data_IF_452415736566
#
_entry.id   IF_452415736566
#
_cell.length_a   1.000
_cell.length_b   1.000
_cell.length_c   1.000
_cell.angle_alpha   90.00
_cell.angle_beta   90.00
_cell.angle_gamma   90.00
#
_symmetry.space_group_name_H-M   'P 1'
#
loop_
_entity.id
_entity.type
_entity.pdbx_description
1 polymer ?
#
# COMPACT_ATOMS: atom_id res chain seq x y z
N UNK A 1 -19.95 16.91 -10.99
CA UNK A 1 -18.94 17.03 -10.06
C UNK A 1 -17.98 15.86 -9.10
N UNK A 2 -18.67 15.08 -8.39
CA UNK A 2 -18.21 14.38 -7.35
C UNK A 2 -17.80 12.81 -8.11
N UNK A 3 -18.18 12.77 -9.59
CA UNK A 3 -17.46 11.77 -10.13
C UNK A 3 -16.38 12.08 -10.61
N UNK A 4 -15.88 13.26 -11.08
CA UNK A 4 -14.39 13.34 -11.36
C UNK A 4 -13.60 13.43 -10.35
N UNK A 5 -14.39 13.36 -9.03
CA UNK A 5 -13.46 14.07 -7.60
C UNK A 5 -13.12 11.71 -7.58
N UNK A 6 -14.13 11.18 -7.58
CA UNK A 6 -13.90 9.81 -7.41
C UNK A 6 -13.13 9.24 -8.67
N UNK A 7 -13.35 9.54 -9.56
CA UNK A 7 -12.71 9.11 -10.72
C UNK A 7 -11.08 9.47 -10.33
N UNK A 8 -10.71 10.54 -9.99
CA UNK A 8 -9.61 10.92 -9.20
C UNK A 8 -8.77 10.36 -8.34
N UNK A 9 -9.56 10.50 -7.58
CA UNK A 9 -9.19 9.45 -6.46
C UNK A 9 -9.09 7.60 -6.56
N UNK A 10 -9.94 6.86 -7.70
CA UNK A 10 -9.61 5.84 -7.66
C UNK A 10 -8.35 5.64 -8.65
N UNK A 11 -7.98 6.43 -10.03
CA UNK A 11 -6.73 6.38 -10.30
C UNK A 11 -5.72 6.68 -9.56
N UNK A 12 -5.84 7.89 -8.61
CA UNK A 12 -4.49 8.13 -7.62
C UNK A 12 -4.16 6.65 -6.95
N UNK A 13 -5.23 5.97 -6.23
CA UNK A 13 -5.17 4.60 -5.42
C UNK A 13 -4.49 3.48 -6.42
N UNK A 14 -4.98 3.53 -7.42
CA UNK A 14 -4.45 2.48 -8.21
C UNK A 14 -2.93 2.90 -8.83
N UNK A 15 -2.68 3.82 -9.40
CA UNK A 15 -1.13 4.46 -9.67
C UNK A 15 -0.29 4.04 -8.16
N UNK A 16 -0.56 4.77 -7.75
CA UNK A 16 0.46 4.56 -6.06
C UNK A 16 0.64 3.12 -5.70
N UNK A 17 -0.38 2.43 -5.56
CA UNK A 17 -0.40 1.22 -5.13
C UNK A 17 0.05 0.09 -6.16
N UNK A 18 -0.14 0.59 -7.62
CA UNK A 18 0.63 -0.17 -8.67
C UNK A 18 2.28 0.03 -8.62
N UNK A 19 2.57 1.66 -8.07
CA UNK A 19 4.24 1.15 -7.95
C UNK A 19 5.02 0.72 -6.73
N UNK A 20 3.71 0.63 -5.72
CA UNK A 20 4.13 0.07 -4.67
C UNK A 20 4.46 -1.22 -4.40
N UNK A 21 3.58 -1.94 -5.57
CA UNK A 21 3.64 -3.27 -5.88
C UNK A 21 5.11 -3.92 -6.70
N UNK A 22 5.55 -2.54 -7.75
CA UNK A 22 6.70 -3.25 -8.38
C UNK A 22 7.50 -3.10 -7.90
N UNK A 23 8.40 -2.48 -6.88
CA UNK A 23 9.27 -2.23 -5.71
C UNK A 23 9.68 -4.05 -5.50
N UNK A 24 8.71 -4.23 -4.49
CA UNK A 24 9.36 -6.04 -4.17
C UNK A 24 9.60 -6.76 -5.06
N UNK A 25 8.96 -6.51 -6.50
CA UNK A 25 9.07 -7.35 -7.63
C UNK A 25 10.22 -7.37 -8.28
N UNK A 26 10.61 -6.05 -8.54
CA UNK A 26 11.91 -5.60 -8.87
C UNK A 26 12.94 -6.40 -8.14
N UNK A 27 12.77 -6.00 -6.76
CA UNK A 27 13.53 -6.74 -5.46
C UNK A 27 13.78 -7.89 -5.43
N UNK A 28 12.84 -9.14 -5.72
CA UNK A 28 13.10 -10.07 -6.39
C UNK A 28 13.80 -10.26 -7.40
N UNK A 29 13.44 -9.64 -8.73
CA UNK A 29 14.83 -10.01 -9.53
C UNK A 29 16.11 -9.54 -9.57
N UNK A 30 16.13 -8.48 -8.67
CA UNK A 30 17.67 -8.01 -8.29
C UNK A 30 18.06 -9.35 -7.33
N UNK A 31 17.38 -10.17 -6.35
CA UNK A 31 17.49 -11.44 -5.77
C UNK A 31 18.20 -12.57 -6.65
N UNK A 32 17.23 -12.79 -7.78
CA UNK A 32 17.62 -13.76 -8.74
C UNK A 32 18.93 -13.27 -9.24
N UNK A 33 19.11 -12.52 -9.68
CA UNK A 33 20.29 -12.01 -10.42
C UNK A 33 21.29 -12.35 -9.50
N UNK A 34 21.80 -11.69 -8.32
CA UNK A 34 22.40 -11.94 -7.19
C UNK A 34 22.92 -13.35 -7.18
N UNK A 35 21.70 -14.13 -6.87
CA UNK A 35 21.65 -15.94 -6.69
C UNK A 35 22.08 -16.18 -8.13
N UNK A 36 21.95 -16.07 -9.45
CA UNK A 36 22.96 -15.97 -10.21
C UNK A 36 24.35 -16.33 -10.30
N UNK A 37 24.60 -14.73 -9.75
CA UNK A 37 26.30 -14.72 -9.97
C UNK A 37 26.99 -15.12 -8.54
N UNK A 38 26.10 -15.68 -7.59
CA UNK A 38 26.89 -16.16 -6.64
C UNK A 38 27.26 -15.28 -5.71
N UNK A 39 26.67 -13.71 -6.01
CA UNK A 39 27.11 -12.96 -4.87
C UNK A 39 26.68 -13.07 -3.46
N UNK A 40 27.15 -12.67 -2.77
CA UNK A 40 26.92 -13.20 -1.15
C UNK A 40 26.11 -11.93 -0.25
N UNK A 41 24.93 -11.65 -1.11
CA UNK A 41 24.03 -10.18 -0.64
C UNK A 41 23.77 -10.27 0.35
N UNK A 42 24.35 -11.50 1.45
CA UNK A 42 24.00 -11.62 2.99
C UNK A 42 24.52 -11.02 3.61
N UNK A 43 25.71 -10.73 3.03
CA UNK A 43 27.00 -10.28 3.63
C UNK A 43 26.80 -8.91 2.83
N UNK A 44 26.84 -8.70 2.17
CA UNK A 44 26.88 -7.06 1.34
C UNK A 44 25.88 -6.28 1.97
N UNK A 45 24.62 -6.36 2.50
CA UNK A 45 23.40 -6.02 3.10
C UNK A 45 23.60 -6.34 4.43
N UNK A 46 24.51 -7.27 4.92
CA UNK A 46 24.68 -7.30 6.30
C UNK A 46 23.14 -7.74 6.94
N UNK A 47 22.50 -8.13 6.17
CA UNK A 47 21.38 -9.13 6.18
C UNK A 47 21.42 -11.01 7.38
N UNK A 48 20.64 -10.53 8.72
CA UNK A 48 20.72 -11.87 9.08
C UNK A 48 20.38 -13.67 8.07
N UNK A 49 21.52 -13.98 8.47
CA UNK A 49 21.09 -15.50 7.15
C UNK A 49 20.27 -16.44 7.97
N UNK A 50 19.99 -16.70 9.06
CA UNK A 50 18.76 -17.02 9.40
C UNK A 50 17.28 -16.40 9.25
N UNK A 51 17.14 -15.55 8.62
CA UNK A 51 15.61 -15.19 8.64
C UNK A 51 15.88 -14.27 6.92
N UNK A 52 16.44 -14.96 6.03
CA UNK A 52 16.70 -14.42 4.30
C UNK A 52 15.43 -15.27 4.21
N UNK A 53 14.67 -14.10 3.22
CA UNK A 53 13.59 -14.56 2.24
C UNK A 53 14.43 -14.71 0.69
N UNK A 54 14.00 -16.14 0.60
CA UNK A 54 14.56 -16.91 -0.78
C UNK A 54 13.92 -16.27 -2.22
N UNK A 55 14.42 -15.56 -3.54
CA UNK A 55 14.12 -15.24 -4.09
C UNK A 55 12.81 -15.69 -4.54
N UNK A 56 13.25 -17.25 -5.05
CA UNK A 56 11.41 -17.89 -4.91
C UNK A 56 10.19 -17.33 -4.22
N UNK A 57 10.71 -17.08 -2.73
CA UNK A 57 9.54 -17.17 -1.70
C UNK A 57 9.54 -15.98 -1.90
N UNK A 58 10.07 -14.25 -2.39
CA UNK A 58 10.14 -13.02 -2.52
C UNK A 58 8.52 -13.38 -3.71
N UNK A 59 8.97 -14.20 -5.12
CA UNK A 59 8.42 -14.08 -5.97
C UNK A 59 7.08 -14.30 -5.66
N UNK A 60 6.70 -15.49 -5.12
CA UNK A 60 5.28 -16.11 -4.57
C UNK A 60 4.71 -15.09 -3.61
N UNK A 61 5.50 -13.96 -3.03
CA UNK A 61 4.26 -13.50 -2.40
C UNK A 61 4.35 -11.84 -3.18
N UNK A 62 5.44 -11.49 -4.21
CA UNK A 62 5.46 -10.11 -5.15
C UNK A 62 3.85 -10.32 -6.27
N UNK A 63 4.25 -11.95 -7.04
CA UNK A 63 3.22 -12.16 -7.53
C UNK A 63 2.02 -12.36 -6.85
N UNK A 64 1.39 -13.23 -6.14
CA UNK A 64 0.38 -12.90 -5.35
C UNK A 64 -0.43 -11.74 -4.88
N UNK A 65 0.01 -10.36 -4.72
CA UNK A 65 -0.03 -9.46 -4.14
C UNK A 65 -0.24 -8.53 -6.08
N UNK A 66 0.45 -8.83 -6.56
CA UNK A 66 0.46 -8.04 -8.07
C UNK A 66 -1.33 -8.89 -8.72
N UNK A 67 -1.90 -10.29 -8.46
CA UNK A 67 -2.63 -10.77 -8.99
C UNK A 67 -4.41 -10.32 -8.16
N UNK A 68 -3.76 -9.97 -6.78
CA UNK A 68 -5.01 -9.42 -5.97
C UNK A 68 -5.20 -8.02 -6.23
N UNK A 69 -3.94 -7.09 -6.89
CA UNK A 69 -4.26 -5.69 -7.24
C UNK A 69 -4.45 -5.87 -8.50
N UNK A 70 -4.57 -6.77 -9.41
CA UNK A 70 -5.26 -7.02 -10.70
C UNK A 70 -6.89 -7.40 -11.02
N UNK A 71 -6.84 -8.64 -10.35
CA UNK A 71 -8.66 -8.73 -10.16
C UNK A 71 -9.33 -7.86 -9.22
N UNK A 72 -8.67 -6.88 -8.45
CA UNK A 72 -9.44 -5.62 -7.87
C UNK A 72 -9.94 -4.72 -8.78
N UNK A 73 -8.37 -4.31 -9.92
CA UNK A 73 -8.40 -3.29 -11.04
C UNK A 73 -9.40 -3.95 -11.91
N UNK A 74 -9.41 -5.17 -12.51
CA UNK A 74 -10.62 -5.89 -13.29
C UNK A 74 -11.94 -5.42 -12.65
N UNK A 75 -11.91 -6.08 -11.79
CA UNK A 75 -13.97 -5.76 -10.92
C UNK A 75 -14.37 -4.79 -11.00
N UNK A 76 -13.15 -3.21 -10.92
CA UNK A 76 -13.37 -1.87 -11.28
C UNK A 76 -13.78 -1.45 -12.47
N UNK A 77 -12.70 -1.91 -13.26
CA UNK A 77 -13.24 -1.80 -14.57
C UNK A 77 -14.90 -2.46 -15.29
N UNK A 78 -14.63 -3.16 -14.57
CA UNK A 78 -15.81 -4.26 -15.30
C UNK A 78 -17.51 -4.32 -14.51
N UNK A 79 -17.38 -3.26 -13.33
CA UNK A 79 -18.32 -2.18 -12.54
C UNK A 79 -20.13 -2.05 -12.98
N UNK A 80 -19.53 -1.36 -14.75
CA UNK A 80 -20.28 -1.00 -15.13
C UNK A 80 -21.47 -1.99 -16.00
N UNK A 81 -20.23 -2.78 -16.59
CA UNK A 81 -21.19 -3.60 -17.64
C UNK A 81 -21.53 -5.00 -17.31
N UNK A 82 -21.25 -5.46 -15.52
CA UNK A 82 -21.75 -6.47 -14.65
C UNK A 82 -23.01 -6.61 -13.64
N UNK A 83 -23.73 -6.65 -14.04
CA UNK A 83 -25.11 -6.34 -13.35
C UNK A 83 -25.22 -6.68 -11.76
N UNK A 84 -24.55 -7.55 -11.19
CA UNK A 84 -24.01 -7.96 -9.95
C UNK A 84 -23.19 -7.51 -9.62
N UNK A 85 -22.04 -6.83 -10.16
CA UNK A 85 -21.20 -5.25 -9.19
C UNK A 85 -22.01 -4.23 -9.41
N UNK A 86 -22.98 -3.92 -10.02
CA UNK A 86 -23.75 -2.49 -10.36
C UNK A 86 -24.36 -2.38 -8.76
N UNK A 87 -25.01 -3.39 -7.78
CA UNK A 87 -25.11 -3.06 -6.57
C UNK A 87 -24.00 -2.70 -5.91
N UNK A 88 -23.07 -2.82 -5.82
CA UNK A 88 -22.04 -2.46 -4.71
C UNK A 88 -21.29 -1.13 -4.95
N UNK A 89 -21.04 -0.58 -3.96
CA UNK A 89 -20.81 1.04 -4.57
C UNK A 89 -19.52 0.98 -5.21
N UNK A 90 -19.02 2.13 -6.91
CA UNK A 90 -18.19 1.81 -7.29
C UNK A 90 -16.33 2.15 -6.43
N UNK A 91 -17.07 3.22 -5.26
CA UNK A 91 -15.47 3.10 -4.48
C UNK A 91 -15.01 2.27 -3.15
N UNK A 92 -16.03 1.05 -3.22
CA UNK A 92 -15.47 -0.05 -2.19
C UNK A 92 -14.08 -0.80 -2.62
N UNK A 93 -14.22 -0.75 -4.17
CA UNK A 93 -13.10 -1.65 -5.05
C UNK A 93 -11.85 -0.74 -4.52
N UNK A 94 -11.55 -0.12 -4.80
CA UNK A 94 -9.84 0.87 -4.39
C UNK A 94 -9.87 1.02 -2.66
N UNK A 95 -11.33 1.26 -1.93
CA UNK A 95 -11.61 1.01 -0.74
C UNK A 95 -11.10 -0.34 -0.26
N UNK A 96 -10.97 -1.22 -0.54
CA UNK A 96 -11.03 -2.92 0.04
C UNK A 96 -9.37 -3.05 -0.51
N UNK A 97 -8.77 -2.77 -1.70
CA UNK A 97 -7.59 -2.47 -1.90
C UNK A 97 -6.67 -2.19 -1.16
N UNK A 98 -7.42 -0.68 -0.48
CA UNK A 98 -6.18 0.32 0.64
C UNK A 98 -6.04 -1.05 1.70
N UNK A 99 -7.24 -0.96 2.33
CA UNK A 99 -7.40 -1.91 3.52
C UNK A 99 -6.95 -3.33 3.27
N UNK A 100 -6.53 -4.23 2.58
CA UNK A 100 -6.05 -5.06 1.99
C UNK A 100 -4.38 -5.00 2.35
N UNK A 101 -4.03 -3.83 1.85
CA UNK A 101 -2.38 -3.44 1.93
C UNK A 101 -2.16 -2.65 3.53
N UNK A 102 -3.25 -2.43 3.90
CA UNK A 102 -2.82 -1.49 5.33
C UNK A 102 -2.95 -3.10 6.48
N UNK A 103 -3.77 -3.98 5.72
CA UNK A 103 -3.68 -5.29 7.33
C UNK A 103 -2.32 -6.08 6.76
N UNK A 104 -1.74 -5.72 5.10
CA UNK A 104 -0.72 -6.67 4.87
C UNK A 104 0.59 -5.81 5.33
N UNK A 105 0.80 -4.49 5.63
CA UNK A 105 1.81 -3.67 6.11
C UNK A 105 1.78 -3.36 7.20
N UNK A 106 0.44 -3.27 8.55
CA UNK A 106 0.47 -3.20 9.61
C UNK A 106 0.18 -4.51 10.29
N UNK A 107 -0.03 -5.66 10.12
CA UNK A 107 -0.71 -6.67 10.52
C UNK A 107 0.34 -7.47 10.58
N UNK A 108 0.58 -8.85 10.92
CA UNK A 108 1.65 -9.99 11.03
C UNK A 108 1.80 -10.72 10.22
N UNK A 109 1.53 -10.10 9.39
CA UNK A 109 1.60 -10.73 7.65
C UNK A 109 3.41 -11.82 8.24
N UNK A 110 3.20 -13.16 7.16
CA UNK A 110 4.54 -13.80 7.59
C UNK A 110 5.73 -12.89 6.84
N UNK A 111 5.33 -12.04 6.05
CA UNK A 111 6.45 -11.04 5.14
C UNK A 111 6.62 -9.90 6.64
N UNK A 112 5.77 -9.48 6.71
CA UNK A 112 6.06 -8.31 7.63
C UNK A 112 6.33 -9.07 8.60
N UNK A 113 6.13 -10.12 9.55
CA UNK A 113 6.86 -11.03 10.36
C UNK A 113 8.63 -10.76 10.28
N UNK A 114 9.01 -11.28 9.23
CA UNK A 114 10.50 -11.62 9.04
C UNK A 114 11.43 -10.02 8.66
N UNK A 115 10.65 -9.08 7.87
CA UNK A 115 11.06 -7.96 7.87
C UNK A 115 11.17 -7.31 8.85
N UNK A 116 10.36 -7.41 9.69
CA UNK A 116 10.27 -6.25 11.28
C UNK A 116 11.37 -6.82 12.09
N UNK A 117 11.61 -7.89 11.75
CA UNK A 117 12.48 -9.14 12.87
C UNK A 117 14.18 -8.82 12.58
N UNK A 118 14.41 -7.99 11.36
CA UNK A 118 15.26 -7.12 10.79
C UNK A 118 15.42 -6.20 11.04
N UNK A 119 16.13 -5.76 12.27
CA UNK A 119 16.57 -4.37 12.64
C UNK A 119 16.90 -3.59 11.77
N UNK A 120 18.47 -4.06 10.80
CA UNK A 120 18.97 -3.67 9.75
C UNK A 120 18.31 -2.66 8.96
N UNK A 121 17.02 -3.19 8.46
CA UNK A 121 16.41 -2.05 7.40
C UNK A 121 15.59 -1.19 8.02
N UNK A 122 15.41 -1.19 9.48
CA UNK A 122 14.86 -0.04 10.10
C UNK A 122 15.77 1.13 10.61
N UNK A 123 16.74 0.15 10.85
CA UNK A 123 17.92 1.26 10.94
C UNK A 123 18.76 1.85 10.21
N UNK A 124 18.58 1.12 8.73
CA UNK A 124 18.82 2.13 7.55
C UNK A 124 18.18 3.18 7.31
N UNK A 125 16.55 3.14 7.37
CA UNK A 125 15.17 3.67 7.39
C UNK A 125 15.96 5.03 8.17
N UNK A 126 16.56 4.97 9.53
CA UNK A 126 16.86 6.02 10.25
C UNK A 126 17.59 6.83 9.86
N UNK A 127 19.19 6.21 9.72
CA UNK A 127 19.87 6.63 8.73
C UNK A 127 20.17 7.17 8.11
N UNK A 128 18.89 7.06 6.98
CA UNK A 128 18.71 7.74 5.89
C UNK A 128 18.54 9.26 6.05
N UNK A 129 17.08 9.29 7.27
CA UNK A 129 16.78 10.58 7.92
C UNK A 129 17.48 11.41 8.66
N UNK A 130 18.89 10.34 9.54
CA UNK A 130 19.57 11.28 10.23
C UNK A 130 20.64 11.75 9.15
N UNK A 131 20.84 11.42 7.98
CA UNK A 131 22.05 11.65 7.07
C UNK A 131 21.82 13.86 7.15
N UNK A 132 23.50 13.94 7.20
CA UNK A 132 24.67 13.32 7.01
C UNK A 132 25.84 13.03 8.29
N UNK A 133 24.25 12.92 9.44
CA UNK A 133 25.16 13.34 10.54
C UNK A 133 25.63 11.11 11.01
N UNK A 134 25.13 10.19 10.14
CA UNK A 134 25.51 9.17 10.49
C UNK A 134 26.34 8.25 9.78
N UNK A 135 26.74 6.97 10.17
CA UNK A 135 27.68 5.91 9.84
C UNK A 135 26.64 5.41 8.43
N UNK A 136 27.36 5.80 6.95
CA UNK A 136 26.51 5.63 5.84
C UNK A 136 27.25 3.83 5.47
N UNK A 137 26.12 2.72 5.03
CA UNK A 137 26.69 2.04 4.97
C UNK A 137 26.23 1.62 3.40
N UNK A 138 26.21 0.25 2.81
CA UNK A 138 25.62 0.65 1.28
C UNK A 138 24.66 0.03 1.45
N UNK A 139 24.02 -0.65 2.42
CA UNK A 139 22.63 -0.70 2.54
C UNK A 139 21.59 0.99 2.23
N UNK A 140 22.09 1.80 2.89
CA UNK A 140 21.60 2.93 3.23
C UNK A 140 21.88 3.96 1.97
N UNK A 141 22.45 3.55 0.83
CA UNK A 141 22.22 4.47 -0.16
C UNK A 141 21.05 4.25 -0.95
N UNK A 142 20.88 2.44 -1.26
CA UNK A 142 20.04 1.81 -1.71
C UNK A 142 18.89 2.05 -1.29
N UNK A 143 18.64 2.19 0.11
CA UNK A 143 17.43 2.54 0.84
C UNK A 143 16.93 3.95 0.97
N UNK A 144 17.75 4.75 0.45
CA UNK A 144 17.66 6.39 0.05
C UNK A 144 17.20 6.07 -1.46
N UNK A 145 17.60 5.53 -2.37
CA UNK A 145 17.45 5.92 -3.62
C UNK A 145 15.95 5.10 -4.19
N UNK A 146 15.68 3.99 -3.39
CA UNK A 146 14.44 3.59 -3.34
C UNK A 146 13.40 4.24 -2.60
N UNK A 147 13.97 5.37 -2.01
CA UNK A 147 12.84 6.08 -0.90
C UNK A 147 12.77 7.22 -1.95
N UNK A 148 13.75 7.67 -2.67
CA UNK A 148 13.82 8.65 -3.80
C UNK A 148 12.90 8.27 -5.14
N UNK A 149 12.52 7.30 -5.37
CA UNK A 149 11.66 6.84 -6.66
C UNK A 149 10.53 6.52 -6.04
N UNK A 150 10.50 6.53 -4.60
CA UNK A 150 8.74 6.28 -4.11
C UNK A 150 8.60 7.86 -3.40
N UNK A 151 8.85 8.80 -4.50
CA UNK A 151 7.82 9.98 -3.81
C UNK A 151 6.37 10.28 -4.13
N UNK A 152 6.46 9.72 -5.29
CA UNK A 152 5.07 9.76 -6.28
C UNK A 152 4.43 8.81 -5.40
N UNK A 153 4.47 8.07 -5.36
CA UNK A 153 3.30 7.10 -4.34
C UNK A 153 3.25 7.61 -3.06
N UNK A 154 4.22 7.91 -2.46
CA UNK A 154 3.94 8.56 -1.26
C UNK A 154 2.83 9.62 -1.16
N UNK A 155 3.33 10.57 -2.37
CA UNK A 155 1.92 11.99 -2.35
C UNK A 155 0.61 11.26 -2.59
N UNK A 156 0.65 10.22 -3.55
CA UNK A 156 -0.80 9.40 -3.54
C UNK A 156 -1.55 8.52 -2.63
N UNK A 157 -0.84 7.79 -1.78
CA UNK A 157 -1.26 7.59 -0.64
C UNK A 157 -1.29 8.80 0.59
N UNK A 158 -0.65 9.89 0.38
CA UNK A 158 -0.90 11.05 1.71
C UNK A 158 -2.51 11.47 1.25
N UNK A 159 -2.60 11.36 -0.78
CA UNK A 159 -3.96 11.77 -1.38
C UNK A 159 -5.53 11.07 -0.84
N UNK A 160 -5.03 9.74 -0.53
CA UNK A 160 -5.60 8.51 -0.40
C UNK A 160 -6.24 9.04 1.27
N UNK A 161 -5.00 9.32 1.83
CA UNK A 161 -5.28 9.32 3.34
C UNK A 161 -6.26 10.12 3.68
N UNK A 162 -5.83 11.88 3.00
CA UNK A 162 -6.70 12.87 3.68
C UNK A 162 -8.11 12.62 2.95
N UNK A 163 -8.41 11.89 2.08
CA UNK A 163 -9.34 11.74 1.95
C UNK A 163 -10.83 10.64 2.57
N UNK A 164 -9.96 10.13 2.91
CA UNK A 164 -10.87 8.74 3.73
C UNK A 164 -10.58 9.64 5.33
N UNK A 165 -9.93 9.86 5.69
CA UNK A 165 -9.72 10.81 6.79
C UNK A 165 -11.01 12.41 6.77
N UNK A 166 -11.06 12.77 5.98
CA UNK A 166 -12.18 13.74 5.78
C UNK A 166 -13.56 13.25 5.30
N UNK A 167 -13.50 12.23 5.01
CA UNK A 167 -14.77 11.53 4.79
C UNK A 167 -15.27 10.71 6.02
N UNK A 168 -14.37 10.52 6.81
CA UNK A 168 -14.83 10.09 8.49
C UNK A 168 -15.20 10.63 9.18
N UNK A 169 -14.64 12.30 8.92
CA UNK A 169 -14.88 13.29 9.93
C UNK A 169 -16.28 14.16 9.64
N UNK A 170 -16.49 14.00 8.07
CA UNK A 170 -18.31 14.58 7.99
C UNK A 170 -19.00 13.16 8.53
N UNK A 171 -18.70 12.08 8.42
CA UNK A 171 -19.34 11.19 9.24
C UNK A 171 -19.70 11.22 10.77
N UNK A 172 -18.44 11.49 11.20
CA UNK A 172 -18.61 11.44 12.71
C UNK A 172 -19.78 13.08 12.83
N UNK A 173 -19.59 13.95 11.68
CA UNK A 173 -20.23 15.14 12.67
C UNK A 173 -21.59 15.72 12.08
N UNK A 174 -21.77 14.35 11.17
CA UNK A 174 -23.43 13.86 10.53
C UNK A 174 -23.79 12.93 11.62
N UNK A 175 -23.18 12.15 12.01
CA UNK A 175 -23.95 11.17 13.34
C UNK A 175 -23.92 12.40 14.84
N UNK A 176 -23.15 12.97 15.12
CA UNK A 176 -23.64 13.83 16.28
C UNK A 176 -24.91 15.16 15.80
N UNK A 177 -24.53 15.42 14.64
CA UNK A 177 -25.91 16.43 14.12
C UNK A 177 -27.30 15.15 14.57
N UNK A 178 -27.57 14.19 13.87
CA UNK A 178 -28.52 12.89 14.04
C UNK A 178 -28.85 12.87 15.51
N UNK A 179 -28.14 12.54 16.49
CA UNK A 179 -28.05 12.39 18.06
C UNK A 179 -28.95 13.49 18.65
N UNK A 180 -28.93 15.03 17.62
CA UNK A 180 -29.69 16.05 18.58
C UNK A 180 -31.41 16.59 17.39
N UNK A 181 -31.45 15.95 16.22
CA UNK A 181 -32.82 15.62 15.33
C UNK A 181 -33.36 14.01 15.24
N UNK A 182 -34.40 13.24 16.33
CA UNK A 182 -34.33 12.36 16.01
C UNK A 182 -35.99 12.41 15.12
N UNK A 183 -35.46 12.70 13.85
CA UNK A 183 -36.63 12.85 12.80
C UNK A 183 -36.24 12.74 11.45
N UNK A 184 -35.22 12.25 10.91
CA UNK A 184 -34.07 12.31 9.60
C UNK A 184 -33.85 11.17 8.88
N UNK A 185 -34.19 9.82 9.47
CA UNK A 185 -34.10 8.60 9.02
C UNK A 185 -33.21 8.71 7.65
N UNK A 186 -33.66 9.39 6.57
CA UNK A 186 -33.19 8.95 4.76
C UNK A 186 -31.88 9.83 4.52
N UNK A 187 -30.91 9.76 5.62
CA UNK A 187 -29.55 10.10 5.17
C UNK A 187 -28.66 9.18 5.42
N UNK A 188 -28.97 7.90 6.29
CA UNK A 188 -28.32 6.96 6.11
C UNK A 188 -27.33 6.47 5.13
N UNK A 189 -27.83 6.15 4.09
CA UNK A 189 -27.43 6.50 2.57
C UNK A 189 -26.07 7.30 2.02
N UNK A 190 -26.07 8.34 2.68
CA UNK A 190 -24.85 9.46 2.21
C UNK A 190 -23.59 8.94 3.35
N UNK A 191 -24.19 8.62 4.07
CA UNK A 191 -22.77 7.40 4.88
C UNK A 191 -21.99 6.73 4.67
N UNK A 192 -22.76 6.03 4.40
CA UNK A 192 -22.56 4.11 3.43
C UNK A 192 -22.06 4.71 1.97
N UNK A 193 -22.62 5.68 1.32
CA UNK A 193 -21.99 6.02 0.26
C UNK A 193 -20.54 6.71 0.29
N UNK A 194 -19.98 6.96 1.28
CA UNK A 194 -18.79 7.54 2.00
C UNK A 194 -17.73 6.27 1.99
N UNK A 195 -18.11 5.07 2.03
CA UNK A 195 -17.66 3.71 2.88
C UNK A 195 -16.89 3.10 1.51
#
# INVERSE_FOLDING_TARGET
>A
YWEILTAGLAYATYRGLALALIIPFLWTIDLAAWQRYRINYVYVFEFNPRKRLTAVQMLDISLNNILVYLANMLTYLLHKDVWILSHVNQNTYPCSLAIFFLVQFFGPSVVVGKWRDNKVIIRSLQQVLIAPFGRVRFLDSIVADVLTSTVKPMVDVWHVFRYYLFALLLALGAMKKESRNSSFVNNADMVIICL
#
